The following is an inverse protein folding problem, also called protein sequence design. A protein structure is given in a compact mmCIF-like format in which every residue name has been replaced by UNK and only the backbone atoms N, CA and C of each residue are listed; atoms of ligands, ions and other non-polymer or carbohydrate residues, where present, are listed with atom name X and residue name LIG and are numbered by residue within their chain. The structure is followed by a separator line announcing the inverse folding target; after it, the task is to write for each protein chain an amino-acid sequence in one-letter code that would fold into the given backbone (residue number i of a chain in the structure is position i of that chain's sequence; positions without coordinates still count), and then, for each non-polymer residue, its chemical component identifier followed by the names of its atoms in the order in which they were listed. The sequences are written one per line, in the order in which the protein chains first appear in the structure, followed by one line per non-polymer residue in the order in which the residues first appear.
data_IF_470972103638
#
_entry.id   IF_470972103638
#
_cell.length_a   1.000
_cell.length_b   1.000
_cell.length_c   1.000
_cell.angle_alpha   90.00
_cell.angle_beta   90.00
_cell.angle_gamma   90.00
#
_symmetry.space_group_name_H-M   'P 1'
#
loop_
_entity.id
_entity.type
_entity.pdbx_description
1 polymer ?
#
# COMPACT_ATOMS: atom_id res chain seq x y z
N UNK A 1 -34.67 6.17 56.99
CA UNK A 1 -34.33 4.87 56.14
C UNK A 1 -34.33 5.53 54.96
N UNK A 2 -33.14 5.68 54.19
CA UNK A 2 -32.57 6.17 52.85
C UNK A 2 -31.64 5.30 52.41
N UNK A 3 -32.22 4.42 51.25
CA UNK A 3 -31.92 3.70 49.99
C UNK A 3 -30.83 4.66 49.28
N UNK A 4 -29.83 4.62 49.40
CA UNK A 4 -29.05 5.08 47.54
C UNK A 4 -28.42 4.12 47.12
N UNK A 5 -28.98 4.37 45.61
CA UNK A 5 -28.70 3.24 44.84
C UNK A 5 -27.40 3.46 44.33
N UNK A 6 -26.30 2.56 44.26
CA UNK A 6 -24.79 2.78 43.17
C UNK A 6 -25.36 2.67 41.80
N UNK A 7 -25.44 3.55 41.48
CA UNK A 7 -25.31 3.79 39.73
C UNK A 7 -23.99 4.24 39.01
N UNK A 8 -22.99 3.93 39.68
CA UNK A 8 -21.79 4.68 39.14
C UNK A 8 -20.71 3.97 38.41
N UNK A 9 -20.66 2.65 38.20
CA UNK A 9 -19.11 1.71 38.04
C UNK A 9 -19.85 0.89 36.73
N UNK A 10 -20.62 1.54 35.35
CA UNK A 10 -21.07 0.79 34.26
C UNK A 10 -20.93 1.38 33.38
N UNK A 11 -20.08 2.65 33.25
CA UNK A 11 -19.38 3.59 32.48
C UNK A 11 -18.08 3.11 31.62
N UNK A 12 -16.93 2.81 32.86
CA UNK A 12 -15.47 2.77 32.39
C UNK A 12 -15.59 1.58 31.54
N UNK A 13 -16.72 0.49 32.33
CA UNK A 13 -16.06 -1.08 31.16
C UNK A 13 -16.74 -0.71 29.35
N UNK A 14 -17.81 0.08 29.47
CA UNK A 14 -17.83 0.57 28.01
C UNK A 14 -17.32 0.82 26.89
N UNK A 15 -16.24 2.17 27.78
CA UNK A 15 -15.93 2.77 27.25
C UNK A 15 -14.39 1.74 26.55
N UNK A 16 -13.95 1.40 27.62
CA UNK A 16 -12.66 0.29 27.03
C UNK A 16 -13.17 -1.01 26.29
N UNK A 17 -14.66 -1.11 25.74
CA UNK A 17 -14.46 -2.40 24.94
C UNK A 17 -14.48 -1.63 23.43
N UNK A 18 -14.99 -0.02 23.33
CA UNK A 18 -14.86 0.09 22.53
C UNK A 18 -13.71 0.78 21.87
N UNK A 19 -12.66 0.46 22.33
CA UNK A 19 -10.51 0.74 22.14
C UNK A 19 -10.53 -0.43 21.65
N UNK A 20 -10.94 -1.31 21.78
CA UNK A 20 -10.47 -2.69 21.17
C UNK A 20 -11.11 -3.29 19.70
N UNK A 21 -11.63 -2.34 19.11
CA UNK A 21 -12.12 -2.48 17.95
C UNK A 21 -11.10 -1.90 16.71
N UNK A 22 -10.42 -1.05 17.36
CA UNK A 22 -9.41 -0.80 15.56
C UNK A 22 -8.33 -2.06 14.94
N UNK A 23 -9.84 -2.20 14.20
CA UNK A 23 -9.39 -3.33 13.40
C UNK A 23 -8.02 -3.10 12.54
N UNK A 24 -7.39 -4.27 12.69
CA UNK A 24 -5.81 -3.85 11.72
C UNK A 24 -6.33 -3.59 10.30
N UNK A 25 -6.05 -1.82 9.71
CA UNK A 25 -5.83 -2.18 8.45
C UNK A 25 -4.47 -2.60 8.09
N UNK A 26 -4.64 -3.63 7.02
CA UNK A 26 -3.38 -3.41 6.05
C UNK A 26 -2.79 -2.75 6.09
N UNK A 27 -1.02 -3.01 6.02
CA UNK A 27 -0.49 -1.51 5.62
C UNK A 27 -0.49 -1.74 3.97
N UNK A 28 -0.09 -0.48 3.38
CA UNK A 28 -0.10 -0.13 2.22
C UNK A 28 1.02 -0.16 2.41
N UNK A 29 2.26 -1.59 1.72
CA UNK A 29 3.09 -1.05 1.21
C UNK A 29 3.55 -1.05 -0.48
N UNK A 30 4.76 0.02 -0.50
CA UNK A 30 4.97 0.19 -2.05
C UNK A 30 6.73 0.04 -2.16
N UNK A 31 6.93 -0.57 -3.40
CA UNK A 31 8.60 -0.31 -3.90
C UNK A 31 9.00 0.76 -4.46
N UNK A 32 10.04 1.66 -4.24
CA UNK A 32 9.84 2.94 -5.08
C UNK A 32 11.56 2.64 -5.39
N UNK A 33 11.76 2.93 -6.61
CA UNK A 33 13.26 3.26 -6.98
C UNK A 33 13.31 4.51 -8.02
N UNK A 34 14.10 5.20 -7.57
CA UNK A 34 14.43 6.76 -8.12
C UNK A 34 15.84 6.82 -8.95
N UNK A 35 15.72 7.60 -9.82
CA UNK A 35 17.08 8.11 -10.19
C UNK A 35 17.24 9.42 -10.45
N UNK A 36 17.82 10.63 -10.18
CA UNK A 36 18.27 12.02 -10.14
C UNK A 36 19.28 12.35 -11.00
N UNK A 37 19.10 13.50 -11.38
CA UNK A 37 20.31 14.33 -11.63
C UNK A 37 19.64 15.91 -11.51
N UNK A 38 19.38 15.64 -10.32
CA UNK A 38 18.41 17.38 -9.86
C UNK A 38 18.98 18.74 -9.87
N UNK A 39 19.25 19.68 -10.54
CA UNK A 39 19.57 20.57 -10.93
C UNK A 39 19.39 21.39 -9.81
N UNK A 40 20.56 22.18 -8.94
CA UNK A 40 20.18 23.40 -7.91
C UNK A 40 19.78 24.69 -7.67
N UNK A 41 19.17 24.69 -9.12
CA UNK A 41 18.68 25.85 -9.11
C UNK A 41 17.50 25.92 -9.57
N UNK A 42 16.61 25.29 -8.58
CA UNK A 42 14.82 24.93 -8.78
C UNK A 42 13.78 25.38 -7.77
N UNK A 43 14.49 25.86 -7.21
CA UNK A 43 13.60 26.73 -5.86
C UNK A 43 12.45 28.06 -6.55
N UNK A 44 11.13 27.42 -6.85
CA UNK A 44 10.47 28.06 -7.46
C UNK A 44 9.85 27.59 -8.86
N UNK A 45 10.71 27.07 -9.04
CA UNK A 45 10.57 26.66 -10.42
C UNK A 45 9.39 26.38 -11.22
N UNK A 46 8.45 26.69 -12.03
CA UNK A 46 7.53 25.56 -12.73
C UNK A 46 7.43 24.42 -13.26
N UNK A 47 6.64 23.92 -13.41
CA UNK A 47 6.32 22.95 -13.95
C UNK A 47 4.87 22.89 -14.61
N UNK A 48 4.72 22.00 -15.60
CA UNK A 48 3.54 21.69 -16.79
C UNK A 48 3.48 20.19 -17.05
N UNK A 49 2.44 19.84 -17.24
CA UNK A 49 2.36 18.15 -17.79
C UNK A 49 2.39 17.75 -18.90
N UNK A 50 2.89 17.01 -19.32
CA UNK A 50 2.86 16.17 -20.86
C UNK A 50 1.40 15.32 -20.82
N UNK A 51 0.68 16.04 -21.70
CA UNK A 51 -0.39 14.96 -22.29
C UNK A 51 -0.20 14.88 -23.20
N UNK A 52 -0.34 13.68 -24.12
CA UNK A 52 -0.64 12.94 -25.34
C UNK A 52 -2.34 13.64 -25.86
N UNK A 53 -2.11 13.80 -27.37
CA UNK A 53 -3.18 14.41 -27.52
C UNK A 53 -4.70 14.24 -27.72
N UNK A 54 -4.83 12.35 -27.37
CA UNK A 54 -5.78 11.80 -27.15
C UNK A 54 -6.60 11.82 -25.74
N UNK A 55 -5.50 11.87 -24.77
CA UNK A 55 -5.62 12.54 -23.74
C UNK A 55 -6.16 13.89 -23.03
N UNK A 56 -6.23 15.09 -24.06
CA UNK A 56 -6.45 16.19 -23.53
C UNK A 56 -7.76 16.57 -22.67
N UNK A 57 -8.87 15.26 -22.75
CA UNK A 57 -10.04 15.68 -22.04
C UNK A 57 -10.27 14.27 -21.15
N UNK A 58 -9.38 13.73 -21.18
CA UNK A 58 -9.46 12.36 -20.20
C UNK A 58 -9.65 13.16 -18.25
N UNK A 59 -10.73 12.92 -18.00
CA UNK A 59 -11.13 13.15 -16.65
C UNK A 59 -10.17 12.71 -15.65
N UNK A 60 -9.75 10.73 -16.02
CA UNK A 60 -9.28 10.17 -14.88
C UNK A 60 -7.61 10.79 -14.58
N UNK A 61 -6.69 11.23 -16.61
CA UNK A 61 -5.95 11.76 -16.39
C UNK A 61 -5.84 13.13 -15.39
N UNK A 62 -6.62 13.70 -15.74
CA UNK A 62 -6.90 15.04 -15.09
C UNK A 62 -6.83 15.14 -13.45
N UNK A 63 -7.75 14.05 -12.64
CA UNK A 63 -7.69 13.95 -11.51
C UNK A 63 -6.18 13.14 -11.26
N UNK A 64 -5.16 12.52 -11.87
CA UNK A 64 -3.61 11.67 -11.38
C UNK A 64 -3.01 13.21 -11.28
N UNK A 65 -3.07 14.07 -12.35
CA UNK A 65 -2.45 15.41 -12.14
C UNK A 65 -2.65 16.20 -10.92
N UNK A 66 -4.05 16.29 -10.56
CA UNK A 66 -4.13 17.16 -9.65
C UNK A 66 -3.67 16.36 -8.42
N UNK A 67 -3.49 15.24 -7.96
CA UNK A 67 -2.87 14.44 -6.89
C UNK A 67 -1.00 14.56 -6.63
N UNK A 68 -0.86 14.81 -8.15
CA UNK A 68 0.84 14.89 -8.32
C UNK A 68 1.04 16.35 -8.14
N UNK A 69 0.19 17.39 -8.65
CA UNK A 69 0.20 18.81 -8.04
C UNK A 69 0.01 19.19 -7.08
N UNK A 70 -0.47 18.60 -6.04
CA UNK A 70 -0.12 19.39 -4.79
C UNK A 70 1.15 18.45 -4.13
N UNK A 71 1.27 16.80 -4.18
CA UNK A 71 2.60 17.04 -3.77
C UNK A 71 4.08 17.46 -4.48
N UNK A 72 3.53 17.93 -5.67
CA UNK A 72 5.36 18.59 -6.21
C UNK A 72 5.39 20.02 -5.68
N UNK A 73 4.12 20.78 -5.14
CA UNK A 73 3.67 22.21 -4.64
C UNK A 73 4.45 21.99 -3.75
N UNK A 74 4.28 21.00 -2.85
CA UNK A 74 4.59 20.60 -1.53
C UNK A 74 6.77 20.66 -1.51
N UNK A 75 7.19 20.62 -2.54
CA UNK A 75 8.33 20.55 -2.74
C UNK A 75 9.37 21.93 -3.33
N UNK A 76 8.21 22.83 -2.88
CA UNK A 76 8.26 24.46 -4.10
C UNK A 76 8.46 24.91 -5.09
N UNK A 77 7.73 23.61 -5.70
CA UNK A 77 7.16 23.88 -7.22
C UNK A 77 6.37 24.32 -7.54
N UNK A 78 6.29 25.29 -8.78
CA UNK A 78 4.74 26.04 -9.16
C UNK A 78 3.94 25.33 -10.41
N UNK A 79 2.89 25.41 -10.55
CA UNK A 79 2.13 25.08 -11.47
C UNK A 79 2.04 25.91 -12.62
N UNK A 80 2.91 25.80 -13.92
CA UNK A 80 2.74 26.84 -14.65
C UNK A 80 1.30 27.38 -15.40
N UNK A 81 0.86 28.81 -15.83
CA UNK A 81 -0.29 28.70 -15.91
C UNK A 81 -1.05 28.05 -17.47
N UNK A 82 -2.46 28.19 -17.30
CA UNK A 82 -2.88 27.10 -18.67
C UNK A 82 -2.11 27.65 -20.06
N UNK A 83 -1.42 26.88 -20.76
CA UNK A 83 -1.00 27.17 -22.03
C UNK A 83 0.36 27.56 -21.97
N UNK A 84 0.99 27.81 -20.96
CA UNK A 84 2.58 28.08 -20.62
C UNK A 84 2.94 26.60 -20.46
N UNK A 85 4.41 26.59 -21.05
CA UNK A 85 4.96 25.72 -20.65
C UNK A 85 6.15 25.59 -19.47
N UNK A 86 6.24 25.35 -18.07
CA UNK A 86 7.18 24.81 -17.23
C UNK A 86 8.36 24.62 -17.69
N UNK A 87 9.20 25.05 -16.82
CA UNK A 87 11.24 24.52 -16.76
C UNK A 87 10.72 23.05 -17.00
N UNK A 88 9.81 22.44 -15.64
CA UNK A 88 9.83 20.79 -15.34
C UNK A 88 8.27 20.72 -16.60
N UNK A 89 8.78 19.37 -17.45
CA UNK A 89 7.67 18.58 -18.03
C UNK A 89 7.43 17.83 -17.12
N UNK A 90 6.19 17.29 -16.68
CA UNK A 90 5.92 15.93 -15.50
C UNK A 90 5.51 14.99 -16.75
N UNK A 91 5.93 13.97 -16.84
CA UNK A 91 5.67 12.88 -17.39
C UNK A 91 4.99 12.02 -16.96
N UNK A 92 4.01 11.39 -16.42
CA UNK A 92 3.18 10.03 -15.76
C UNK A 92 2.50 8.96 -16.38
N UNK A 93 3.00 8.11 -16.09
CA UNK A 93 2.71 6.68 -16.88
C UNK A 93 2.41 5.70 -15.76
N UNK A 94 1.15 5.47 -15.43
CA UNK A 94 0.15 4.49 -14.53
C UNK A 94 0.12 3.57 -15.32
N UNK A 95 -0.18 1.90 -14.55
CA UNK A 95 -0.80 1.04 -14.95
C UNK A 95 -1.40 0.22 -14.29
N UNK A 96 -2.26 -0.36 -13.71
CA UNK A 96 -2.98 -1.62 -13.29
C UNK A 96 -2.79 -2.62 -14.25
N UNK A 97 -3.19 -4.01 -12.77
CA UNK A 97 -2.46 -5.18 -13.34
C UNK A 97 -2.92 -6.73 -12.65
N UNK A 98 -2.64 -7.62 -13.03
CA UNK A 98 -2.89 -8.55 -11.86
C UNK A 98 -1.79 -9.77 -11.88
N UNK A 99 -1.04 -10.25 -11.07
CA UNK A 99 0.32 -11.24 -11.26
C UNK A 99 0.12 -12.47 -10.03
N UNK A 100 -0.20 -13.38 -10.52
CA UNK A 100 -0.04 -15.04 -9.84
C UNK A 100 1.05 -14.64 -9.42
N UNK A 101 0.96 -15.27 -7.70
CA UNK A 101 1.89 -15.79 -6.82
C UNK A 101 1.49 -17.29 -6.50
N UNK A 102 2.40 -17.80 -6.49
CA UNK A 102 2.41 -19.23 -5.69
C UNK A 102 3.15 -19.28 -4.70
N UNK A 103 2.20 -20.17 -3.90
CA UNK A 103 2.47 -20.16 -2.51
C UNK A 103 2.80 -21.17 -1.89
N UNK A 104 3.23 -22.18 -1.44
CA UNK A 104 3.26 -23.21 -0.58
C UNK A 104 2.39 -23.32 0.79
N UNK A 105 1.32 -23.94 0.86
CA UNK A 105 0.43 -23.97 2.18
C UNK A 105 0.66 -24.99 2.70
N UNK A 106 0.78 -25.29 4.02
CA UNK A 106 0.99 -26.41 4.61
C UNK A 106 -0.18 -27.43 4.62
N UNK A 107 -0.66 -28.40 4.61
CA UNK A 107 -1.74 -29.14 4.99
C UNK A 107 -1.80 -29.62 6.20
N UNK A 108 -2.15 -29.37 7.03
CA UNK A 108 -2.77 -29.93 8.66
C UNK A 108 -3.78 -31.18 8.25
N UNK A 109 -3.74 -32.33 9.14
CA UNK A 109 -4.81 -33.47 8.98
C UNK A 109 -5.60 -33.10 10.76
N UNK A 110 -6.53 -33.43 11.30
CA UNK A 110 -6.86 -33.83 12.54
C UNK A 110 -7.22 -35.37 12.58
N UNK A 111 -5.92 -35.78 13.40
CA UNK A 111 -6.08 -36.96 14.39
C UNK A 111 -7.34 -37.06 15.17
N UNK A 112 -8.18 -38.25 14.15
CA UNK A 112 -9.17 -38.77 15.90
C UNK A 112 -8.58 -40.03 16.08
N UNK A 113 -8.34 -40.38 17.40
CA UNK A 113 -8.26 -40.92 18.46
C UNK A 113 -9.76 -41.75 18.77
N UNK A 114 -9.73 -43.44 18.44
CA UNK A 114 -10.57 -43.80 18.83
C UNK A 114 -10.44 -44.21 20.47
N UNK A 115 -11.02 -44.02 21.65
CA UNK A 115 -10.88 -44.12 22.84
C UNK A 115 -12.16 -45.60 22.82
N UNK A 116 -11.39 -46.61 23.31
CA UNK A 116 -11.74 -48.01 23.38
C UNK A 116 -13.11 -47.65 24.86
N UNK A 117 -14.47 -48.64 24.75
CA UNK A 117 -15.18 -48.76 25.92
C UNK A 117 -14.26 -49.25 27.39
N UNK A 118 -14.77 -48.12 27.84
CA UNK A 118 -14.13 -48.79 29.80
C UNK A 118 -14.77 -48.52 30.77
N UNK A 119 -14.73 -49.36 31.94
CA UNK A 119 -15.52 -49.13 33.31
C UNK A 119 -14.06 -48.46 34.09
N UNK A 120 -15.17 -47.63 34.71
CA UNK A 120 -14.82 -46.97 36.20
C UNK A 120 -14.22 -47.42 37.20
N UNK A 121 -14.52 -47.12 38.47
CA UNK A 121 -13.95 -47.81 39.59
C UNK A 121 -15.10 -47.95 40.08
N UNK A 122 -16.37 -47.36 39.54
CA UNK A 122 -17.67 -47.78 40.31
C UNK A 122 -18.35 -48.29 39.47
N UNK A 123 -17.98 -49.28 38.26
CA UNK A 123 -18.65 -50.13 38.04
C UNK A 123 -19.51 -49.41 36.50
N UNK A 124 -19.46 -48.38 36.65
CA UNK A 124 -20.49 -47.50 35.05
C UNK A 124 -19.79 -48.46 34.11
N UNK A 125 -20.39 -48.22 32.66
CA UNK A 125 -19.63 -48.54 31.46
C UNK A 125 -19.80 -47.52 30.78
N UNK A 126 -18.71 -46.95 29.86
CA UNK A 126 -18.54 -45.70 29.23
C UNK A 126 -18.29 -46.52 27.67
N UNK A 127 -19.35 -45.93 26.74
CA UNK A 127 -19.52 -46.48 25.77
C UNK A 127 -18.02 -46.22 24.41
N UNK A 128 -17.90 -46.77 23.82
CA UNK A 128 -15.96 -46.09 23.01
C UNK A 128 -16.95 -44.86 22.18
N UNK A 129 -15.87 -43.89 22.17
CA UNK A 129 -15.89 -42.81 21.40
C UNK A 129 -14.79 -42.15 20.41
N UNK A 130 -14.76 -41.85 19.18
CA UNK A 130 -13.50 -40.69 18.59
C UNK A 130 -13.41 -39.52 19.37
N UNK A 131 -12.39 -39.11 19.76
CA UNK A 131 -11.77 -37.71 20.17
C UNK A 131 -11.11 -37.23 19.59
N UNK A 132 -10.34 -35.93 19.83
CA UNK A 132 -9.45 -34.99 18.72
C UNK A 132 -8.05 -35.33 19.38
N UNK A 133 -7.23 -35.73 18.71
CA UNK A 133 -5.54 -36.15 18.84
C UNK A 133 -5.41 -34.99 19.90
N UNK A 134 -5.35 -34.86 21.62
CA UNK A 134 -4.83 -34.15 22.18
C UNK A 134 -2.94 -33.23 21.77
N UNK A 135 -2.48 -34.12 20.59
CA UNK A 135 -0.91 -33.22 20.34
C UNK A 135 -1.45 -32.08 19.17
N UNK A 136 -2.88 -32.27 18.71
CA UNK A 136 -3.18 -31.63 17.89
C UNK A 136 -2.78 -32.11 16.33
N UNK A 137 -3.05 -31.22 15.23
CA UNK A 137 -3.28 -31.43 14.16
C UNK A 137 -2.04 -32.02 13.20
N UNK A 138 -1.47 -33.04 12.59
CA UNK A 138 -0.66 -33.56 12.42
C UNK A 138 -0.36 -32.96 10.91
N UNK A 139 0.98 -32.51 10.46
CA UNK A 139 1.27 -31.88 9.56
C UNK A 139 1.80 -32.76 8.08
N UNK A 140 0.73 -32.87 7.04
CA UNK A 140 0.67 -34.63 6.37
C UNK A 140 1.26 -34.20 4.74
N UNK A 141 1.98 -32.30 4.97
CA UNK A 141 2.39 -32.21 3.21
C UNK A 141 2.28 -30.66 3.26
N UNK A 142 2.56 -30.01 1.61
CA UNK A 142 2.47 -29.27 1.23
C UNK A 142 1.23 -28.90 0.24
N UNK A 143 0.65 -28.16 0.25
CA UNK A 143 -0.04 -27.39 -1.21
C UNK A 143 0.34 -26.41 -2.21
N UNK A 144 0.22 -26.61 -3.33
CA UNK A 144 0.39 -25.43 -3.99
C UNK A 144 -0.91 -24.64 -4.21
N UNK A 145 -0.46 -22.95 -4.01
CA UNK A 145 -2.14 -22.56 -3.59
C UNK A 145 -1.35 -21.15 -5.10
N UNK A 146 -1.62 -21.00 -5.69
CA UNK A 146 -1.95 -19.77 -6.77
C UNK A 146 -2.74 -18.39 -6.18
N UNK A 147 -2.21 -17.85 -6.26
CA UNK A 147 -2.90 -16.52 -5.46
C UNK A 147 -3.00 -15.32 -6.68
N UNK A 148 -4.08 -14.73 -6.98
CA UNK A 148 -4.15 -13.56 -7.65
C UNK A 148 -3.94 -11.98 -7.26
N UNK A 149 -2.81 -11.48 -7.50
CA UNK A 149 -2.42 -9.98 -6.35
C UNK A 149 -2.62 -9.26 -7.64
N UNK A 150 -3.40 -8.10 -7.53
CA UNK A 150 -3.23 -6.52 -7.93
C UNK A 150 -2.20 -6.28 -7.90
N UNK A 151 -1.17 -5.82 -9.14
CA UNK A 151 -0.16 -4.87 -9.42
C UNK A 151 -0.05 -3.45 -10.43
N UNK A 152 -0.35 -2.16 -9.09
CA UNK A 152 -0.77 -0.85 -9.59
C UNK A 152 1.02 -0.54 -9.27
N UNK A 153 1.40 0.23 -10.86
CA UNK A 153 2.15 0.71 -10.85
C UNK A 153 2.55 2.78 -11.42
N UNK A 154 3.19 3.27 -11.04
CA UNK A 154 3.29 4.52 -11.03
C UNK A 154 5.03 4.91 -11.68
N UNK A 155 5.06 5.10 -12.95
CA UNK A 155 6.30 6.26 -13.42
C UNK A 155 6.07 7.77 -13.31
N UNK A 156 6.89 8.70 -13.01
CA UNK A 156 6.87 9.54 -12.51
C UNK A 156 8.37 10.60 -12.79
N UNK A 157 8.10 10.88 -14.28
CA UNK A 157 9.43 11.52 -15.07
C UNK A 157 9.14 13.44 -14.67
N UNK A 158 10.25 14.04 -14.20
CA UNK A 158 10.47 15.20 -14.13
C UNK A 158 11.61 15.67 -15.10
N UNK A 159 11.04 16.22 -16.56
CA UNK A 159 11.93 16.71 -17.84
C UNK A 159 12.19 18.26 -17.66
N UNK A 160 13.72 18.45 -17.69
CA UNK A 160 13.86 19.72 -17.65
C UNK A 160 14.46 20.22 -18.96
N UNK A 161 13.35 21.54 -19.47
CA UNK A 161 13.86 21.86 -20.74
C UNK A 161 14.79 22.96 -20.77
N UNK A 162 15.51 23.58 -19.53
CA UNK A 162 16.51 24.54 -19.44
C UNK A 162 17.89 23.43 -19.68
N UNK A 163 18.10 22.09 -19.15
CA UNK A 163 18.82 21.28 -19.68
C UNK A 163 18.66 20.77 -21.22
N UNK A 164 17.94 21.68 -22.53
CA UNK A 164 17.83 21.42 -23.66
C UNK A 164 18.98 21.52 -24.84
N UNK A 165 19.82 22.59 -23.99
CA UNK A 165 21.29 22.94 -24.71
C UNK A 165 22.45 21.75 -25.81
N UNK A 166 22.06 20.43 -24.83
CA UNK A 166 22.82 19.83 -25.49
C UNK A 166 22.11 18.79 -26.30
N UNK A 167 20.84 18.27 -26.47
CA UNK A 167 20.16 17.28 -26.37
C UNK A 167 19.03 17.27 -27.76
N UNK A 168 19.89 18.39 -29.07
CA UNK A 168 18.99 18.53 -29.95
C UNK A 168 17.26 19.75 -29.77
N UNK A 169 17.48 20.17 -28.52
CA UNK A 169 16.26 20.46 -28.41
C UNK A 169 14.80 19.89 -27.22
N UNK A 170 15.26 18.63 -26.93
CA UNK A 170 14.69 17.76 -26.32
C UNK A 170 14.67 17.79 -24.70
N UNK A 171 13.85 18.16 -24.03
CA UNK A 171 13.69 18.06 -22.24
C UNK A 171 14.81 16.68 -21.94
N UNK A 172 15.33 17.03 -21.38
CA UNK A 172 16.57 16.24 -20.35
C UNK A 172 15.63 15.70 -18.73
N UNK A 173 15.27 14.20 -18.60
CA UNK A 173 15.01 13.70 -17.74
C UNK A 173 16.25 13.68 -16.74
N UNK A 174 15.44 14.58 -15.28
CA UNK A 174 16.42 14.87 -14.25
C UNK A 174 15.70 14.40 -13.22
N UNK A 175 14.84 13.75 -13.33
CA UNK A 175 14.59 12.71 -12.23
C UNK A 175 13.50 11.54 -12.64
N UNK A 176 13.13 10.24 -12.19
CA UNK A 176 12.35 9.17 -12.65
C UNK A 176 12.36 8.39 -11.30
N UNK A 177 10.98 8.61 -11.19
CA UNK A 177 10.55 7.57 -9.98
C UNK A 177 9.70 6.41 -10.67
N UNK A 178 9.76 5.03 -10.01
CA UNK A 178 9.30 4.67 -10.23
C UNK A 178 8.75 3.22 -9.03
N UNK A 179 7.48 3.56 -8.95
CA UNK A 179 6.38 2.86 -7.67
C UNK A 179 5.95 1.84 -8.46
N UNK A 180 6.05 0.05 -6.85
CA UNK A 180 5.04 -0.55 -7.28
C UNK A 180 4.25 -1.17 -6.25
N UNK A 181 3.05 -0.74 -6.28
CA UNK A 181 2.19 -1.43 -5.37
C UNK A 181 1.64 -3.02 -5.39
N UNK A 182 1.84 -3.93 -4.70
CA UNK A 182 1.22 -4.95 -4.94
C UNK A 182 0.70 -5.47 -3.48
N UNK A 183 -1.03 -5.44 -3.95
CA UNK A 183 -1.56 -6.19 -3.01
C UNK A 183 -2.91 -6.25 -3.05
N UNK A 184 -4.29 -6.02 -2.21
CA UNK A 184 -5.46 -6.11 -2.23
C UNK A 184 -6.33 -5.44 -3.05
N UNK A 185 -5.54 -4.49 -3.19
CA UNK A 185 -6.60 -2.99 -3.48
C UNK A 185 -6.41 -2.69 -5.18
N UNK A 186 -7.92 -3.03 -6.00
CA UNK A 186 -8.30 -3.25 -7.38
C UNK A 186 -8.05 -1.77 -7.86
N UNK A 187 -8.44 -0.85 -7.24
CA UNK A 187 -8.80 0.41 -7.74
C UNK A 187 -7.50 1.65 -7.77
N UNK A 188 -6.62 1.51 -8.84
CA UNK A 188 -5.85 2.43 -9.09
C UNK A 188 -6.02 4.17 -8.72
N UNK A 189 -6.99 4.64 -8.42
CA UNK A 189 -7.50 5.68 -7.86
C UNK A 189 -6.98 5.66 -6.37
N UNK A 190 -7.58 4.65 -5.74
CA UNK A 190 -7.18 4.66 -4.34
C UNK A 190 -5.84 4.27 -3.69
N UNK A 191 -5.07 3.79 -4.89
CA UNK A 191 -3.68 3.28 -4.28
C UNK A 191 -2.75 4.83 -4.86
N UNK A 192 -3.30 5.48 -6.05
CA UNK A 192 -2.41 6.30 -6.51
C UNK A 192 -1.86 7.10 -5.47
N UNK A 193 -2.22 8.17 -4.02
CA UNK A 193 -2.18 8.73 -3.63
C UNK A 193 -0.83 8.56 -2.74
N UNK A 194 -1.17 7.41 -2.33
CA UNK A 194 -0.18 6.59 -1.66
C UNK A 194 1.54 6.46 -2.90
N UNK A 195 1.16 6.34 -4.07
CA UNK A 195 2.04 6.04 -4.86
C UNK A 195 3.15 6.74 -5.52
N UNK A 196 2.41 8.08 -5.57
CA UNK A 196 2.79 9.28 -5.50
C UNK A 196 3.49 9.74 -4.71
N UNK A 197 2.66 9.65 -2.97
CA UNK A 197 3.45 10.57 -2.08
C UNK A 197 5.15 9.63 -1.72
N UNK A 198 4.75 8.13 -2.27
CA UNK A 198 6.06 7.38 -2.05
C UNK A 198 7.12 7.89 -3.23
N UNK A 199 6.38 8.16 -4.37
CA UNK A 199 7.58 8.35 -5.44
C UNK A 199 8.46 10.09 -5.09
N UNK A 200 7.61 10.33 -4.78
CA UNK A 200 8.34 11.62 -3.37
C UNK A 200 8.97 12.04 -2.35
N UNK A 201 9.11 10.67 -2.03
CA UNK A 201 9.37 10.65 -0.84
C UNK A 201 10.83 10.60 -0.40
N UNK A 202 11.27 11.79 0.56
CA UNK A 202 12.95 12.49 0.34
C UNK A 202 13.40 12.74 -1.34
N UNK A 203 12.45 13.23 -1.70
CA UNK A 203 13.08 14.06 -3.00
C UNK A 203 14.29 14.78 -2.62
N UNK A 204 15.13 14.95 -4.13
CA UNK A 204 15.20 13.89 -5.23
C UNK A 204 15.91 12.54 -4.72
N UNK A 205 16.73 12.47 -3.33
CA UNK A 205 16.58 11.35 -2.99
C UNK A 205 18.26 10.58 -3.58
N UNK A 206 18.60 9.29 -2.79
CA UNK A 206 19.70 8.57 -3.69
C UNK A 206 19.34 7.74 -4.85
N UNK A 207 19.72 7.89 -5.99
CA UNK A 207 19.69 7.27 -6.57
C UNK A 207 20.09 5.87 -7.32
N UNK A 208 19.43 4.85 -7.60
CA UNK A 208 19.42 3.47 -7.92
C UNK A 208 19.42 2.92 -6.52
N UNK A 209 18.63 3.20 -5.52
CA UNK A 209 17.86 2.29 -4.51
C UNK A 209 16.94 2.14 -4.38
N UNK A 210 16.91 0.63 -4.21
CA UNK A 210 15.55 0.39 -4.07
C UNK A 210 14.95 0.35 -2.16
N UNK A 211 13.87 1.14 -2.26
CA UNK A 211 13.39 1.61 -1.09
C UNK A 211 11.67 0.97 -1.10
N UNK A 212 11.66 0.51 0.48
CA UNK A 212 9.86 0.40 0.49
C UNK A 212 9.44 1.13 1.60
N UNK A 213 8.52 1.47 1.33
CA UNK A 213 7.78 2.75 1.95
C UNK A 213 6.52 1.76 2.06
N UNK A 214 6.12 1.89 3.82
CA UNK A 214 4.80 1.55 4.25
C UNK A 214 4.22 2.89 4.46
N UNK A 215 2.85 2.38 4.37
CA UNK A 215 1.22 3.93 4.85
C UNK A 215 0.55 2.60 6.24
N UNK A 216 0.00 3.84 6.34
CA UNK A 216 -0.94 3.36 7.38
C UNK A 216 -2.56 3.24 6.54
N UNK A 217 -3.09 2.02 6.22
CA UNK A 217 -4.17 1.99 5.55
C UNK A 217 -5.34 2.70 5.90
N UNK A 218 -5.50 3.30 7.25
CA UNK A 218 -6.32 4.05 7.83
C UNK A 218 -6.27 5.18 7.47
N UNK A 219 -5.52 5.72 8.14
CA UNK A 219 -4.82 7.29 7.97
C UNK A 219 -3.60 7.43 7.08
N UNK A 220 -3.36 6.87 6.19
CA UNK A 220 -2.55 7.23 5.21
C UNK A 220 -1.42 7.66 5.35
N UNK A 221 -0.87 7.54 6.86
CA UNK A 221 0.79 7.73 7.21
C UNK A 221 1.69 7.21 7.20
N UNK A 222 2.62 7.60 6.65
CA UNK A 222 3.96 6.65 6.57
C UNK A 222 4.38 6.44 7.75
N UNK A 223 4.37 5.23 8.13
CA UNK A 223 4.96 4.03 8.96
C UNK A 223 6.66 3.98 8.72
N UNK A 224 6.91 4.49 9.66
CA UNK A 224 8.90 4.55 9.62
C UNK A 224 8.79 3.58 10.57
N UNK A 225 9.92 2.25 10.29
CA UNK A 225 10.68 1.53 10.76
C UNK A 225 10.90 1.83 11.58
#
# INVERSE_FOLDING_TARGET
MNFTKPRLFLWPMAAATLALLTACASPITTKVTSFNQWPSDTAGASFSFIRPADAMNDLEQQSYEKTIQVELEKLALKRAPPGQLGRFQVDVVTGNGTRNRTYRQPIYQDNLLYHPPYRDAAGNVFGGFWASDPFGSRYVGDRTVVRSVRVSNLRLRLLDTAASAGNAGKPRAVFESRVVYEGDIEELTTVLPFLVRAALNNFPGQSGKVVTIKFDGKTGAMVTN
#
